data_IF_955309321265
#
_entry.id   IF_955309321265
#
_cell.length_a   1.000
_cell.length_b   1.000
_cell.length_c   1.000
_cell.angle_alpha   90.00
_cell.angle_beta   90.00
_cell.angle_gamma   90.00
#
_symmetry.space_group_name_H-M   'P 1'
#
loop_
_entity.id
_entity.type
_entity.pdbx_description
1 polymer ?
#
# COMPACT_ATOMS: atom_id res chain seq x y z
N UNK A 1 -29.33 4.70 3.63
CA UNK A 1 -29.95 5.71 4.08
C UNK A 1 -28.56 7.01 4.20
N UNK A 2 -27.31 6.41 4.74
CA UNK A 2 -26.44 7.09 4.96
C UNK A 2 -26.03 8.09 3.44
N UNK A 3 -26.83 7.71 2.53
CA UNK A 3 -25.94 7.90 1.14
C UNK A 3 -27.09 8.99 0.11
N UNK A 4 -28.39 9.13 0.93
CA UNK A 4 -28.79 9.80 0.62
C UNK A 4 -29.44 11.25 1.19
N UNK A 5 -28.25 11.41 1.83
CA UNK A 5 -28.32 12.91 2.43
C UNK A 5 -27.32 13.62 2.12
N UNK A 6 -27.13 14.79 1.39
CA UNK A 6 -26.19 15.34 0.94
C UNK A 6 -25.28 16.08 1.92
N UNK A 7 -24.41 16.25 1.53
CA UNK A 7 -22.73 16.88 2.19
C UNK A 7 -23.29 18.12 3.17
N UNK A 8 -23.14 18.34 4.56
CA UNK A 8 -23.74 19.46 5.10
C UNK A 8 -22.73 20.59 4.53
N UNK A 9 -21.83 20.15 4.63
CA UNK A 9 -20.76 21.27 4.04
C UNK A 9 -19.68 20.24 2.48
N UNK A 10 -20.42 20.58 1.43
CA UNK A 10 -19.63 19.81 0.30
C UNK A 10 -18.38 20.54 0.00
N UNK A 11 -17.17 19.51 -0.15
CA UNK A 11 -16.07 19.87 -0.66
C UNK A 11 -16.19 20.75 -2.22
N UNK A 12 -15.62 21.83 -1.86
CA UNK A 12 -15.65 23.15 -3.56
C UNK A 12 -15.36 22.37 -4.53
N UNK A 13 -14.71 21.06 -4.76
CA UNK A 13 -14.10 20.38 -6.16
C UNK A 13 -15.19 19.37 -6.31
N UNK A 14 -16.39 19.23 -5.89
CA UNK A 14 -17.29 18.11 -5.67
C UNK A 14 -18.51 18.52 -6.34
N UNK A 15 -18.81 18.01 -7.53
CA UNK A 15 -19.99 18.37 -7.95
C UNK A 15 -21.19 17.10 -7.85
N UNK A 16 -22.32 16.96 -7.62
CA UNK A 16 -22.64 15.91 -7.18
C UNK A 16 -23.16 15.37 -8.24
N UNK A 17 -22.84 13.98 -8.33
CA UNK A 17 -23.27 13.06 -9.66
C UNK A 17 -22.12 13.50 -11.04
N UNK A 18 -20.92 13.90 -11.01
CA UNK A 18 -19.82 14.61 -11.28
C UNK A 18 -18.58 13.89 -11.31
N UNK A 19 -18.05 12.97 -11.73
CA UNK A 19 -16.72 12.28 -11.84
C UNK A 19 -15.73 13.52 -11.54
N UNK A 20 -14.67 13.35 -10.88
CA UNK A 20 -13.57 13.66 -10.72
C UNK A 20 -12.36 12.51 -10.58
N UNK A 21 -11.23 13.05 -11.42
CA UNK A 21 -9.87 12.61 -11.72
C UNK A 21 -8.95 12.75 -11.28
N UNK A 22 -7.77 11.82 -10.19
CA UNK A 22 -7.19 11.78 -9.36
C UNK A 22 -6.17 11.19 -9.89
N UNK A 23 -4.88 11.53 -10.29
CA UNK A 23 -3.66 10.58 -10.36
C UNK A 23 -3.06 10.42 -9.05
N UNK A 24 -2.56 9.13 -9.28
CA UNK A 24 -2.20 8.34 -7.69
C UNK A 24 -1.05 6.86 -8.74
N UNK A 25 -0.73 5.92 -7.76
CA UNK A 25 0.53 5.23 -7.82
C UNK A 25 -0.17 3.78 -7.92
N UNK A 26 0.23 2.75 -8.29
CA UNK A 26 -0.17 1.28 -8.01
C UNK A 26 0.42 0.78 -6.92
N UNK A 27 0.33 0.43 -5.40
CA UNK A 27 1.85 -0.02 -4.50
C UNK A 27 1.61 -1.69 -4.75
N UNK A 28 0.72 -2.10 -5.64
CA UNK A 28 0.15 -4.00 -5.42
C UNK A 28 1.86 -4.33 -6.02
N UNK A 29 2.40 -4.24 -6.38
CA UNK A 29 4.05 -4.96 -7.04
C UNK A 29 5.18 -3.71 -7.19
N UNK A 30 6.00 -3.68 -6.93
CA UNK A 30 7.23 -2.67 -7.35
C UNK A 30 7.32 -2.12 -8.71
N UNK A 31 6.19 -2.52 -9.84
CA UNK A 31 6.78 -1.90 -10.60
C UNK A 31 5.69 -0.40 -10.48
N UNK A 32 5.10 -0.29 -9.49
CA UNK A 32 4.95 1.54 -9.12
C UNK A 32 3.89 2.02 -10.17
N UNK A 33 3.22 1.70 -11.47
CA UNK A 33 2.41 1.67 -12.52
C UNK A 33 1.52 2.91 -11.88
N UNK A 34 1.79 4.38 -12.89
CA UNK A 34 1.06 5.33 -12.66
C UNK A 34 -0.64 5.14 -12.79
N UNK A 35 -1.56 5.66 -12.12
CA UNK A 35 -2.93 5.22 -11.89
C UNK A 35 -3.55 6.66 -12.45
N UNK A 36 -4.94 6.61 -12.81
CA UNK A 36 -5.82 7.47 -12.70
C UNK A 36 -7.14 7.08 -12.00
N UNK A 37 -7.17 7.51 -10.49
CA UNK A 37 -8.69 7.31 -10.16
C UNK A 37 -9.92 8.19 -10.20
N UNK A 38 -10.69 7.34 -11.25
CA UNK A 38 -12.18 8.17 -10.97
C UNK A 38 -13.00 8.11 -9.74
N UNK A 39 -13.45 9.13 -9.36
CA UNK A 39 -14.09 9.40 -7.88
C UNK A 39 -15.42 10.08 -8.32
N UNK A 40 -16.21 9.71 -7.74
CA UNK A 40 -17.80 10.03 -7.71
C UNK A 40 -18.38 10.43 -6.48
N UNK A 41 -18.58 11.18 -6.22
CA UNK A 41 -19.24 11.50 -4.64
C UNK A 41 -18.50 11.34 -3.53
N UNK A 42 -17.12 11.33 -3.58
CA UNK A 42 -15.87 10.86 -2.68
C UNK A 42 -15.57 9.72 -2.34
N UNK A 43 -15.95 8.71 -3.80
CA UNK A 43 -15.87 7.24 -4.13
C UNK A 43 -14.88 7.17 -5.08
N UNK A 44 -14.03 6.20 -5.31
CA UNK A 44 -13.38 5.46 -6.35
C UNK A 44 -14.44 4.51 -6.67
N UNK A 45 -14.54 4.82 -8.18
CA UNK A 45 -15.46 4.00 -9.10
C UNK A 45 -15.05 3.06 -10.03
N UNK A 46 -13.34 3.53 -10.28
CA UNK A 46 -12.79 3.12 -11.68
C UNK A 46 -11.10 3.35 -11.09
N UNK A 47 -9.87 2.27 -11.43
CA UNK A 47 -8.78 2.64 -11.91
C UNK A 47 -8.44 2.66 -13.25
N UNK A 48 -7.59 3.64 -13.64
CA UNK A 48 -7.09 3.08 -14.92
C UNK A 48 -5.75 3.19 -15.20
N UNK A 49 -4.83 3.05 -16.18
CA UNK A 49 -2.91 3.40 -16.45
C UNK A 49 -3.11 5.08 -16.57
N UNK A 50 -2.05 5.95 -16.20
CA UNK A 50 -1.99 7.00 -16.54
C UNK A 50 -1.69 7.02 -17.58
N UNK A 51 -2.00 8.12 -18.71
CA UNK A 51 -1.42 7.44 -20.22
C UNK A 51 0.20 8.63 -20.11
N UNK A 52 0.10 9.60 -19.69
CA UNK A 52 1.11 10.70 -19.29
C UNK A 52 2.04 9.94 -18.10
N UNK A 53 2.32 8.87 -17.53
CA UNK A 53 2.89 8.33 -17.03
C UNK A 53 4.16 7.29 -17.57
N UNK A 54 5.73 8.28 -16.83
CA UNK A 54 6.58 8.17 -17.87
C UNK A 54 7.06 6.16 -18.15
N UNK A 55 6.97 5.66 -17.33
CA UNK A 55 6.95 4.23 -17.04
C UNK A 55 5.85 3.46 -17.87
N UNK A 56 4.91 3.45 -16.95
CA UNK A 56 3.91 2.83 -17.48
C UNK A 56 2.76 3.28 -18.58
N UNK A 57 2.84 3.84 -19.32
CA UNK A 57 2.11 5.14 -20.24
C UNK A 57 0.67 4.64 -20.61
N UNK A 58 0.22 4.75 -19.66
CA UNK A 58 -1.13 4.08 -19.49
C UNK A 58 -1.61 2.38 -19.31
N UNK A 59 -0.63 1.92 -19.39
CA UNK A 59 -0.59 0.42 -19.11
C UNK A 59 -1.13 0.38 -17.53
N UNK A 60 -1.75 -0.85 -16.95
CA UNK A 60 -2.60 -1.25 -15.27
C UNK A 60 -2.76 -2.44 -15.64
N UNK A 61 -2.24 -3.45 -15.06
CA UNK A 61 -2.57 -4.69 -14.85
C UNK A 61 -3.84 -5.20 -14.27
N UNK A 62 -4.43 -6.33 -14.18
CA UNK A 62 -5.55 -6.53 -14.29
C UNK A 62 -5.82 -6.28 -12.74
N UNK A 63 -4.62 -6.68 -11.66
CA UNK A 63 -4.66 -6.71 -10.18
C UNK A 63 -4.99 -5.19 -9.58
N UNK A 64 -3.98 -4.54 -10.89
CA UNK A 64 -4.01 -2.84 -10.27
C UNK A 64 -5.50 -2.12 -10.53
N UNK A 65 -6.23 -2.49 -11.37
CA UNK A 65 -7.55 -2.57 -12.06
C UNK A 65 -8.36 -2.78 -11.24
N UNK A 66 -8.32 -4.12 -10.12
CA UNK A 66 -8.67 -5.02 -9.51
C UNK A 66 -8.81 -3.97 -7.83
N UNK A 67 -7.36 -3.63 -7.48
CA UNK A 67 -7.34 -3.03 -5.97
C UNK A 67 -8.46 -2.67 -5.63
N UNK A 68 -9.04 -1.78 -6.24
CA UNK A 68 -10.43 -0.99 -6.30
C UNK A 68 -11.40 -1.68 -4.97
N UNK A 69 -11.45 -3.13 -5.78
CA UNK A 69 -12.01 -3.84 -4.75
C UNK A 69 -11.88 -3.76 -3.35
N UNK A 70 -10.76 -3.91 -2.99
CA UNK A 70 -10.28 -4.05 -1.40
C UNK A 70 -10.70 -2.71 -0.86
N UNK A 71 -10.88 -1.48 -1.31
CA UNK A 71 -11.62 -1.07 -0.35
C UNK A 71 -13.21 -1.22 -0.35
N UNK A 72 -13.77 -1.87 -0.78
CA UNK A 72 -15.19 -2.27 -1.16
C UNK A 72 -15.55 -3.39 -0.11
N UNK A 73 -14.26 -4.49 0.12
CA UNK A 73 -14.34 -5.73 0.73
C UNK A 73 -14.66 -5.31 2.54
N UNK A 74 -16.04 -6.05 2.76
CA UNK A 74 -16.41 -5.94 3.76
C UNK A 74 -16.21 -7.00 4.82
N UNK A 75 -14.73 -7.70 4.15
CA UNK A 75 -13.79 -8.47 5.28
C UNK A 75 -12.69 -7.69 5.23
N UNK A 76 -12.20 -6.65 5.13
CA UNK A 76 -11.03 -5.61 5.27
C UNK A 76 -11.01 -5.54 6.51
N UNK A 77 -9.51 -5.74 7.17
CA UNK A 77 -9.61 -4.98 8.39
C UNK A 77 -10.07 -3.15 8.13
N UNK A 78 -10.53 -3.23 9.69
CA UNK A 78 -11.20 -1.68 9.51
C UNK A 78 -10.53 -0.84 10.93
N UNK A 79 -9.52 -1.93 11.33
CA UNK A 79 -8.86 -1.05 12.85
C UNK A 79 -7.59 -2.73 13.08
N UNK A 80 -7.03 -2.00 13.74
CA UNK A 80 -5.76 -2.94 14.98
C UNK A 80 -6.91 -4.16 15.01
N UNK A 81 -5.66 -5.02 15.47
CA UNK A 81 -6.40 -6.34 16.32
C UNK A 81 -5.26 -6.71 16.94
N UNK A 82 -5.70 -7.23 18.55
CA UNK A 82 -4.42 -8.13 19.12
C UNK A 82 -4.85 -9.06 19.06
N UNK A 83 -4.66 -10.73 19.72
CA UNK A 83 -5.18 -11.58 19.84
C UNK A 83 -6.91 -12.18 18.59
N UNK A 84 -7.01 -11.54 17.73
CA UNK A 84 -7.85 -11.29 17.01
C UNK A 84 -9.26 -10.84 17.46
N UNK A 85 -8.60 -10.04 18.38
CA UNK A 85 -9.76 -8.86 18.94
C UNK A 85 -9.42 -7.86 18.56
N UNK A 86 -10.58 -6.48 18.16
CA UNK A 86 -10.24 -5.28 18.52
C UNK A 86 -9.32 -4.62 19.19
N UNK A 87 -8.53 -3.77 18.74
CA UNK A 87 -7.66 -2.92 19.88
C UNK A 87 -7.40 -1.64 19.95
N UNK A 88 -7.10 -1.00 20.56
CA UNK A 88 -6.65 0.22 20.40
C UNK A 88 -5.43 0.41 19.63
N UNK A 89 -4.99 1.85 18.54
CA UNK A 89 -3.38 1.40 18.10
C UNK A 89 -2.74 1.93 19.34
N UNK A 90 -3.02 2.54 20.51
CA UNK A 90 -2.05 2.59 21.59
C UNK A 90 -1.33 1.54 22.01
N UNK A 91 -2.47 0.33 22.16
CA UNK A 91 -1.95 -0.94 22.72
C UNK A 91 -1.07 -1.56 22.06
N UNK A 92 -1.69 -1.65 20.72
CA UNK A 92 -0.78 -2.07 19.64
C UNK A 92 1.10 -1.68 19.48
N UNK A 93 0.70 -0.46 19.41
CA UNK A 93 2.21 0.34 19.43
C UNK A 93 3.29 0.59 20.49
N UNK A 94 2.58 -0.30 22.12
CA UNK A 94 2.94 -0.46 22.98
C UNK A 94 3.38 -1.88 22.98
N UNK A 95 2.60 -2.55 22.67
CA UNK A 95 3.42 -4.30 22.31
C UNK A 95 3.91 -4.51 21.53
N UNK A 96 4.19 -3.83 20.16
CA UNK A 96 4.96 -3.83 19.11
C UNK A 96 6.07 -3.11 19.60
N UNK A 97 6.64 -1.72 20.74
CA UNK A 97 7.36 -1.09 21.39
C UNK A 97 8.31 -2.60 22.24
N UNK A 98 7.35 -2.80 22.99
CA UNK A 98 7.96 -3.72 24.05
C UNK A 98 8.55 -5.34 23.77
N UNK A 99 7.64 -5.77 22.49
CA UNK A 99 8.54 -6.58 21.82
C UNK A 99 9.80 -6.71 21.05
N UNK A 100 9.91 -5.34 20.33
CA UNK A 100 11.37 -5.15 19.83
C UNK A 100 12.46 -4.23 20.84
N UNK A 101 11.63 -4.20 22.03
CA UNK A 101 12.70 -3.80 22.94
C UNK A 101 13.17 -5.30 24.20
N UNK A 102 12.51 -5.75 23.87
CA UNK A 102 13.16 -7.61 24.95
C UNK A 102 13.81 -7.92 23.21
N UNK A 103 13.52 -7.99 21.92
CA UNK A 103 14.40 -8.76 21.53
C UNK A 103 15.78 -8.25 21.34
N UNK A 104 16.02 -6.34 21.61
CA UNK A 104 17.28 -5.90 21.87
C UNK A 104 17.75 -6.90 23.24
N UNK A 105 17.08 -6.86 23.73
CA UNK A 105 17.56 -7.08 25.47
C UNK A 105 18.02 -8.81 25.22
N UNK A 106 17.46 -9.53 24.27
CA UNK A 106 18.21 -10.90 24.40
C UNK A 106 18.69 -11.28 23.10
N UNK A 107 19.53 -10.08 22.48
CA UNK A 107 20.46 -10.24 21.45
C UNK A 107 19.64 -10.71 20.27
N UNK A 108 18.27 -11.01 20.16
CA UNK A 108 17.55 -10.88 19.25
C UNK A 108 17.81 -9.95 17.91
N UNK A 109 18.11 -10.44 16.09
CA UNK A 109 18.05 -9.98 15.54
C UNK A 109 16.36 -9.41 15.03
N UNK A 110 16.45 -8.12 14.79
CA UNK A 110 15.16 -7.28 13.88
C UNK A 110 15.18 -7.24 12.44
N UNK A 111 14.39 -8.01 11.75
CA UNK A 111 14.63 -8.06 10.10
C UNK A 111 12.89 -7.60 9.80
N UNK A 112 13.22 -6.19 8.98
CA UNK A 112 11.67 -5.99 7.72
C UNK A 112 11.93 -6.55 6.90
N UNK A 113 10.48 -7.53 6.41
CA UNK A 113 10.53 -8.29 5.43
C UNK A 113 9.63 -7.19 4.49
N UNK A 114 9.76 -6.72 3.35
CA UNK A 114 9.33 -6.55 2.44
C UNK A 114 9.67 -6.95 1.19
N UNK A 115 8.63 -6.38 -0.08
CA UNK A 115 8.51 -6.40 -1.85
C UNK A 115 9.85 -5.23 -1.50
N UNK A 116 10.50 -5.52 -2.52
CA UNK A 116 11.56 -4.07 -3.48
C UNK A 116 10.95 -2.70 -3.18
N UNK A 117 11.51 -1.74 -2.23
CA UNK A 117 10.88 -0.64 -2.16
C UNK A 117 11.38 0.27 -2.94
N UNK A 118 10.65 0.85 -3.96
CA UNK A 118 10.78 1.52 -5.09
C UNK A 118 10.88 3.36 -4.41
N UNK A 119 9.92 3.77 -3.51
CA UNK A 119 9.44 4.81 -2.79
C UNK A 119 10.67 5.52 -2.07
N UNK A 120 11.69 6.45 -2.72
CA UNK A 120 12.84 7.23 -1.70
C UNK A 120 12.19 7.08 0.17
N UNK A 121 11.04 7.60 -0.04
CA UNK A 121 10.74 8.14 1.33
C UNK A 121 10.23 7.22 2.28
N UNK A 122 9.65 5.91 1.71
CA UNK A 122 9.41 4.95 2.09
C UNK A 122 10.36 4.22 2.53
N UNK A 123 11.45 3.91 1.55
CA UNK A 123 12.71 3.76 2.27
C UNK A 123 13.54 4.21 3.14
N UNK A 124 13.73 5.49 3.35
CA UNK A 124 13.83 6.46 4.48
C UNK A 124 13.81 5.98 5.59
N UNK A 125 12.17 5.97 5.80
CA UNK A 125 11.28 5.66 6.78
C UNK A 125 12.20 4.22 7.25
N UNK A 126 12.01 3.22 6.58
CA UNK A 126 12.25 1.96 6.80
C UNK A 126 13.99 1.91 7.52
N UNK A 127 15.04 2.95 6.74
CA UNK A 127 16.30 2.35 7.33
C UNK A 127 16.45 3.54 9.03
N UNK A 128 15.45 4.54 8.98
CA UNK A 128 15.39 5.12 10.48
C UNK A 128 15.46 4.15 11.04
N UNK A 129 14.05 3.60 11.02
CA UNK A 129 13.46 2.34 12.07
C UNK A 129 14.72 1.47 12.37
N UNK A 130 15.47 0.95 11.09
CA UNK A 130 16.56 -0.01 10.70
C UNK A 130 17.44 0.39 12.10
N UNK A 131 17.83 1.45 11.33
CA UNK A 131 19.29 2.23 12.49
C UNK A 131 18.40 2.12 13.72
N UNK A 132 17.64 2.34 14.52
CA UNK A 132 17.00 1.99 15.46
C UNK A 132 16.90 1.10 16.62
N UNK A 133 17.18 0.23 16.23
CA UNK A 133 16.54 -1.07 16.26
C UNK A 133 17.79 -2.00 15.96
N UNK A 134 19.04 -1.58 15.47
CA UNK A 134 20.01 -2.75 14.75
C UNK A 134 19.77 -3.63 13.72
N UNK A 135 18.67 -3.28 12.93
CA UNK A 135 17.56 -4.62 12.28
C UNK A 135 18.33 -4.67 10.50
N UNK A 136 17.35 -5.63 9.74
CA UNK A 136 18.14 -5.34 8.80
C UNK A 136 16.83 -5.80 7.99
N UNK A 137 16.80 -4.95 6.50
CA UNK A 137 16.61 -4.97 5.62
C UNK A 137 16.24 -6.50 4.55
N UNK A 138 15.40 -7.09 4.68
CA UNK A 138 15.22 -8.49 3.41
C UNK A 138 13.85 -7.94 2.75
N UNK A 139 13.92 -7.95 0.83
CA UNK A 139 13.57 -7.79 0.42
C UNK A 139 13.07 -9.08 -0.38
N UNK A 140 11.97 -9.38 -0.92
CA UNK A 140 12.04 -10.63 -1.38
C UNK A 140 10.28 -10.15 -2.52
N UNK A 141 10.66 -10.57 -3.71
CA UNK A 141 9.48 -10.03 -4.43
C UNK A 141 9.38 -11.67 -5.30
N UNK A 142 8.33 -11.84 -4.72
CA UNK A 142 7.91 -13.86 -5.29
C UNK A 142 7.43 -13.57 -6.64
N UNK A 143 6.91 -12.61 -7.34
CA UNK A 143 6.47 -12.14 -8.75
C UNK A 143 7.39 -12.22 -9.53
N UNK A 144 9.08 -11.65 -8.98
CA UNK A 144 9.90 -12.04 -10.16
C UNK A 144 10.98 -12.92 -10.18
N UNK A 145 10.92 -13.48 -9.42
CA UNK A 145 11.20 -15.17 -9.57
C UNK A 145 10.98 -15.92 -11.02
N UNK A 146 9.89 -15.88 -11.13
CA UNK A 146 9.98 -16.46 -12.55
C UNK A 146 10.67 -15.84 -13.82
N UNK A 147 10.68 -14.81 -13.65
CA UNK A 147 11.32 -13.44 -14.72
C UNK A 147 12.79 -13.71 -14.58
N UNK A 148 13.39 -13.77 -13.55
CA UNK A 148 14.92 -14.11 -13.20
C UNK A 148 15.32 -15.42 -13.93
N UNK A 149 14.58 -16.61 -12.96
CA UNK A 149 14.74 -18.19 -13.91
C UNK A 149 14.89 -18.10 -15.48
N UNK A 150 13.62 -17.23 -16.04
CA UNK A 150 13.38 -17.75 -17.36
C UNK A 150 14.99 -17.00 -17.70
N UNK A 151 15.63 -15.54 -17.58
CA UNK A 151 16.34 -15.03 -17.77
C UNK A 151 17.44 -15.87 -17.65
N UNK A 152 17.69 -16.46 -16.67
CA UNK A 152 19.18 -17.07 -16.35
C UNK A 152 19.13 -18.25 -17.07
N UNK A 153 17.74 -19.10 -17.33
CA UNK A 153 18.05 -20.29 -18.63
C UNK A 153 17.95 -19.52 -19.60
N UNK A 154 17.58 -19.05 -20.34
CA UNK A 154 18.12 -18.19 -22.00
C UNK A 154 19.73 -17.46 -21.92
N UNK A 155 20.31 -17.21 -21.17
CA UNK A 155 21.32 -16.47 -20.92
C UNK A 155 21.22 -15.09 -21.40
N UNK A 156 20.70 -14.26 -21.29
CA UNK A 156 20.33 -13.06 -21.60
C UNK A 156 20.42 -11.92 -20.55
#
# INVERSE_FOLDING_TARGET
MRHALPYLVPPEEITPGVSAHYASTCLACPAACGLVATVRDGRPIKLEGHPEHPLSRGGLCAFGQGDLRALYDAGRLRQPTLERRPAAWDDVDAGVRAGLEQAKRSGRAVYVLSRTITSPTTRAAVEAFLAAWDGRLVEHDPEAEPVSAVLEAHEI
#
